data_IF_269860889787
#
_entry.id   IF_269860889787
#
_cell.length_a   1.000
_cell.length_b   1.000
_cell.length_c   1.000
_cell.angle_alpha   90.00
_cell.angle_beta   90.00
_cell.angle_gamma   90.00
#
_symmetry.space_group_name_H-M   'P 1'
#
loop_
_entity.id
_entity.type
_entity.pdbx_description
1 polymer ?
#
# COMPACT_ATOMS: atom_id res chain seq x y z
N UNK A 1 0.05 0.40 -7.93
CA UNK A 1 -0.64 -0.44 -6.75
C UNK A 1 0.63 -1.17 -6.66
N UNK A 2 0.71 -2.57 -7.51
CA UNK A 2 2.34 -3.48 -7.22
C UNK A 2 3.70 -2.83 -7.20
N UNK A 3 4.07 -2.06 -8.04
CA UNK A 3 5.52 -0.81 -7.88
C UNK A 3 5.10 0.09 -6.59
N UNK A 4 4.34 0.59 -5.55
CA UNK A 4 4.14 0.66 -4.83
C UNK A 4 4.00 -0.26 -3.26
N UNK A 5 3.68 -1.61 -3.43
CA UNK A 5 3.83 -2.22 -2.41
C UNK A 5 5.15 -2.80 -2.41
N UNK A 6 5.87 -2.82 -3.14
CA UNK A 6 7.16 -3.60 -3.43
C UNK A 6 8.42 -2.34 -3.34
N UNK A 7 7.79 -0.64 -3.13
CA UNK A 7 8.44 0.24 -3.32
C UNK A 7 9.46 0.38 -1.89
N UNK A 8 10.85 0.38 -1.60
CA UNK A 8 11.67 0.73 -0.72
C UNK A 8 10.89 1.65 0.45
N UNK A 9 10.50 2.66 -0.09
CA UNK A 9 10.57 4.32 0.59
C UNK A 9 8.50 4.30 0.31
N UNK A 10 8.84 3.94 1.83
CA UNK A 10 7.04 4.06 2.11
C UNK A 10 7.04 5.41 3.20
N UNK A 11 7.75 5.31 4.02
CA UNK A 11 8.26 6.30 4.95
C UNK A 11 9.18 6.77 5.47
N UNK A 12 9.70 8.04 5.28
CA UNK A 12 10.94 8.41 6.10
C UNK A 12 10.81 8.88 7.61
N UNK A 13 11.72 8.33 8.51
CA UNK A 13 11.73 8.31 9.69
C UNK A 13 13.07 9.14 10.27
N UNK A 14 12.87 10.14 10.99
CA UNK A 14 14.49 11.15 10.59
C UNK A 14 14.86 10.31 11.69
N UNK A 15 16.52 10.21 11.60
CA UNK A 15 17.60 9.59 12.35
C UNK A 15 17.32 8.31 11.70
N UNK A 16 16.86 7.69 11.51
CA UNK A 16 16.63 6.20 11.05
C UNK A 16 16.28 6.00 9.46
N UNK A 17 16.03 6.64 8.50
CA UNK A 17 16.15 6.57 7.47
C UNK A 17 14.66 6.33 6.59
N UNK A 18 14.78 5.46 5.47
CA UNK A 18 13.39 4.91 4.74
C UNK A 18 13.17 3.73 4.94
N UNK A 19 12.41 3.40 5.17
CA UNK A 19 11.44 1.93 5.17
C UNK A 19 10.06 1.92 4.30
N UNK A 20 10.00 0.71 3.75
CA UNK A 20 9.26 -0.28 2.55
C UNK A 20 8.40 -0.93 3.92
N UNK A 21 7.45 -1.31 3.45
CA UNK A 21 6.17 -2.38 4.13
C UNK A 21 7.25 -4.02 4.03
N UNK A 22 7.89 -4.51 3.74
CA UNK A 22 8.91 -5.71 3.58
C UNK A 22 9.99 -5.69 4.36
N UNK A 23 10.36 -4.64 6.06
CA UNK A 23 11.62 -4.83 6.31
C UNK A 23 13.12 -4.29 5.31
N UNK A 24 12.83 -3.56 4.44
CA UNK A 24 14.05 -2.81 4.09
C UNK A 24 14.42 -1.12 4.46
N UNK A 25 15.17 -1.53 5.72
CA UNK A 25 15.54 -0.27 6.16
C UNK A 25 16.73 0.32 5.60
N UNK A 26 17.20 1.75 4.79
CA UNK A 26 17.82 2.26 4.26
C UNK A 26 17.95 3.31 4.60
N UNK A 27 18.92 3.06 5.51
CA UNK A 27 20.00 4.45 6.41
C UNK A 27 20.01 5.39 5.79
N UNK A 28 20.26 6.86 5.83
CA UNK A 28 20.83 7.80 5.31
C UNK A 28 22.20 8.30 6.18
N UNK A 29 23.12 8.16 6.34
CA UNK A 29 23.88 8.75 6.92
C UNK A 29 23.61 10.42 7.22
N UNK A 30 23.80 10.63 8.45
CA UNK A 30 23.54 12.00 8.52
C UNK A 30 25.32 12.99 8.59
N UNK A 31 25.64 13.26 7.34
CA UNK A 31 26.39 14.06 6.80
C UNK A 31 27.12 14.36 5.64
N UNK A 32 26.76 13.09 4.28
CA UNK A 32 27.04 13.24 3.30
C UNK A 32 25.72 12.94 2.68
N UNK A 33 25.56 13.39 1.30
CA UNK A 33 24.65 13.38 0.47
C UNK A 33 25.34 12.68 -0.49
N UNK A 34 25.74 11.04 -0.52
CA UNK A 34 26.03 10.34 -1.22
C UNK A 34 27.10 9.44 -0.78
N UNK A 35 26.88 8.36 -1.05
CA UNK A 35 27.50 6.58 -0.41
C UNK A 35 27.34 6.53 0.65
N UNK A 36 26.20 5.95 0.49
CA UNK A 36 25.84 4.20 0.69
C UNK A 36 24.79 3.85 1.25
N UNK A 37 23.42 3.54 0.46
CA UNK A 37 22.09 2.66 0.48
C UNK A 37 22.27 1.18 1.37
N UNK A 38 22.63 1.49 2.73
CA UNK A 38 22.83 -0.28 3.19
C UNK A 38 21.50 -0.34 3.34
N UNK A 39 20.78 -1.01 2.62
CA UNK A 39 19.22 -1.70 3.11
C UNK A 39 19.96 -3.01 3.85
N UNK A 40 19.58 -2.72 5.42
CA UNK A 40 19.42 -4.08 5.95
C UNK A 40 17.90 -4.61 6.38
N UNK A 41 17.37 -6.26 5.99
CA UNK A 41 16.58 -6.90 5.64
C UNK A 41 16.15 -6.97 6.88
N UNK A 42 16.78 -6.78 8.41
CA UNK A 42 16.16 -6.91 9.12
C UNK A 42 16.18 -5.76 10.53
N UNK A 43 15.21 -4.95 10.22
CA UNK A 43 14.86 -4.01 11.49
C UNK A 43 13.42 -3.92 12.17
N UNK A 44 13.24 -5.43 12.96
CA UNK A 44 12.50 -5.93 13.35
C UNK A 44 12.21 -5.48 14.42
N UNK A 45 12.98 -4.34 14.81
CA UNK A 45 12.62 -3.51 16.14
C UNK A 45 11.65 -2.67 15.89
N UNK A 46 11.68 -1.54 14.91
CA UNK A 46 11.68 -0.26 14.89
C UNK A 46 10.02 -0.72 13.63
N UNK A 47 10.32 -1.15 12.62
CA UNK A 47 9.35 -1.60 11.69
C UNK A 47 8.33 -3.03 12.04
N UNK A 48 8.78 -3.71 13.19
CA UNK A 48 7.58 -4.84 13.36
C UNK A 48 6.57 -4.22 14.26
N UNK A 49 6.01 -3.06 14.18
CA UNK A 49 4.91 -2.98 14.77
C UNK A 49 3.43 -3.36 14.77
N UNK A 50 2.66 -3.67 16.16
CA UNK A 50 1.63 -4.33 15.82
C UNK A 50 0.36 -4.17 14.31
N UNK A 51 0.66 -3.43 13.77
CA UNK A 51 -0.07 -3.10 12.74
C UNK A 51 0.59 -4.00 11.40
N UNK A 52 1.76 -4.33 11.50
CA UNK A 52 2.45 -4.05 9.90
C UNK A 52 2.22 -5.15 9.37
N UNK A 53 1.84 -6.72 9.87
CA UNK A 53 1.25 -7.59 9.58
C UNK A 53 -0.09 -7.76 8.90
N UNK A 54 -1.19 -6.47 9.60
CA UNK A 54 -2.31 -6.14 8.99
C UNK A 54 -2.41 -5.37 7.39
N UNK A 55 -1.30 -4.47 7.77
CA UNK A 55 -1.29 -3.76 6.35
C UNK A 55 -0.65 -4.08 5.27
N UNK A 56 0.42 -5.45 5.79
CA UNK A 56 0.78 -6.59 4.58
C UNK A 56 -0.05 -7.32 4.00
N UNK A 57 -0.93 -7.63 4.75
CA UNK A 57 -2.09 -8.95 4.58
C UNK A 57 -3.20 -7.47 3.60
N UNK A 58 -3.91 -6.62 4.28
CA UNK A 58 -4.45 -6.24 3.41
C UNK A 58 -3.97 -5.41 2.46
N UNK A 59 -2.67 -5.47 2.26
CA UNK A 59 -1.76 -4.72 0.74
C UNK A 59 -2.20 -6.17 0.13
N UNK A 60 -1.57 -7.28 0.37
CA UNK A 60 -1.73 -8.48 -0.72
C UNK A 60 -3.21 -8.61 -1.25
N UNK A 61 -3.93 -8.84 -0.08
CA UNK A 61 -5.41 -9.06 -0.58
C UNK A 61 -5.59 -8.37 -1.69
N UNK A 62 -5.59 -6.94 -1.46
CA UNK A 62 -6.11 -5.64 -2.54
C UNK A 62 -5.55 -6.26 -3.80
N UNK A 63 -4.24 -6.49 -3.92
CA UNK A 63 -3.76 -7.46 -4.99
C UNK A 63 -4.66 -8.63 -5.58
N UNK A 64 -4.74 -9.59 -4.87
CA UNK A 64 -5.46 -10.81 -5.18
C UNK A 64 -6.45 -9.87 -5.60
N UNK A 65 -6.91 -9.32 -5.36
CA UNK A 65 -8.78 -8.85 -5.42
C UNK A 65 -9.02 -7.88 -7.09
N UNK A 66 -7.46 -7.17 -6.67
CA UNK A 66 -7.57 -6.65 -8.40
C UNK A 66 -6.85 -7.72 -9.51
N UNK A 67 -6.44 -8.68 -8.80
CA UNK A 67 -5.94 -9.56 -10.02
C UNK A 67 -7.41 -10.53 -10.80
N UNK A 68 -8.09 -10.60 -9.61
CA UNK A 68 -9.45 -11.53 -9.63
C UNK A 68 -9.81 -10.98 -10.68
N UNK A 69 -10.39 -9.34 -10.56
CA UNK A 69 -11.23 -8.98 -11.86
C UNK A 69 -10.39 -8.52 -12.80
N UNK A 70 -9.64 -8.38 -12.89
CA UNK A 70 -8.93 -8.05 -14.66
C UNK A 70 -9.16 -9.32 -15.29
N UNK A 71 -8.88 -10.25 -14.59
CA UNK A 71 -9.34 -11.51 -15.35
C UNK A 71 -11.11 -11.83 -15.57
N UNK A 72 -11.35 -11.17 -14.70
CA UNK A 72 -12.97 -11.59 -14.97
C UNK A 72 -13.36 -10.29 -15.87
N UNK A 73 -12.73 -9.13 -16.03
CA UNK A 73 -13.09 -8.34 -16.73
C UNK A 73 -12.56 -8.64 -18.59
N UNK A 74 -11.21 -9.06 -18.20
CA UNK A 74 -11.05 -9.78 -19.81
C UNK A 74 -11.80 -10.80 -20.25
N UNK A 75 -12.03 -12.07 -19.58
CA UNK A 75 -13.30 -12.80 -20.06
C UNK A 75 -14.31 -11.77 -20.34
N UNK A 76 -15.18 -11.21 -19.36
CA UNK A 76 -16.51 -10.82 -20.21
C UNK A 76 -15.82 -9.51 -21.33
N UNK A 77 -14.95 -8.54 -21.65
CA UNK A 77 -15.04 -8.17 -23.03
C UNK A 77 -14.85 -9.55 -23.95
N UNK A 78 -14.31 -10.70 -24.14
CA UNK A 78 -13.71 -12.06 -25.26
C UNK A 78 -15.12 -12.26 -25.22
N UNK A 79 -15.76 -12.79 -24.02
CA UNK A 79 -17.03 -13.47 -24.23
C UNK A 79 -18.37 -13.02 -24.81
N UNK A 80 -18.58 -11.70 -24.22
CA UNK A 80 -19.29 -10.79 -24.44
C UNK A 80 -20.72 -10.80 -23.59
N UNK A 81 -19.80 -11.34 -22.57
CA UNK A 81 -20.74 -11.80 -20.97
C UNK A 81 -20.92 -10.91 -20.26
N UNK A 82 -22.32 -10.46 -19.61
CA UNK A 82 -22.33 -9.29 -18.55
C UNK A 82 -21.81 -9.74 -17.14
N UNK A 83 -19.83 -9.79 -17.26
CA UNK A 83 -18.87 -9.88 -16.42
C UNK A 83 -18.65 -8.89 -15.77
N UNK A 84 -19.46 -7.73 -16.12
CA UNK A 84 -19.10 -6.19 -15.85
C UNK A 84 -19.00 -6.04 -14.20
N UNK A 85 -20.31 -6.94 -13.89
CA UNK A 85 -21.16 -6.80 -12.48
C UNK A 85 -19.54 -7.19 -11.40
N UNK A 86 -19.35 -8.49 -11.55
CA UNK A 86 -18.36 -9.11 -11.29
C UNK A 86 -17.08 -8.30 -10.89
N UNK A 87 -16.87 -7.92 -12.26
CA UNK A 87 -15.39 -6.82 -12.10
C UNK A 87 -15.56 -5.62 -11.30
N UNK A 88 -16.56 -5.06 -11.28
CA UNK A 88 -16.92 -4.05 -10.58
C UNK A 88 -16.59 -4.09 -9.00
N UNK A 89 -17.58 -5.37 -8.43
CA UNK A 89 -17.79 -5.62 -7.06
C UNK A 89 -15.90 -6.28 -6.62
N UNK A 90 -15.19 -7.09 -7.36
CA UNK A 90 -13.79 -7.17 -7.15
C UNK A 90 -12.92 -6.28 -7.08
N UNK A 91 -13.09 -5.32 -7.78
CA UNK A 91 -12.44 -3.81 -7.65
C UNK A 91 -12.51 -2.83 -7.13
N UNK A 92 -14.16 -2.96 -5.76
CA UNK A 92 -14.33 -2.46 -4.75
C UNK A 92 -13.96 -3.00 -3.76
N UNK A 93 -13.68 -4.43 -3.78
CA UNK A 93 -13.03 -4.95 -2.67
C UNK A 93 -11.65 -4.81 -2.58
N UNK A 94 -11.21 -4.81 -3.76
CA UNK A 94 -9.75 -4.35 -4.19
C UNK A 94 -9.78 -2.72 -3.20
N UNK A 95 -10.47 -2.21 -3.83
CA UNK A 95 -10.15 -0.51 -3.26
C UNK A 95 -10.65 -0.56 -1.65
N UNK A 96 -11.48 -1.27 -0.77
CA UNK A 96 -11.61 -1.11 0.60
C UNK A 96 -10.34 -1.84 1.00
N UNK A 97 -10.00 -2.66 0.83
CA UNK A 97 -9.06 -3.77 1.21
C UNK A 97 -7.44 -2.74 1.50
N UNK A 98 -7.22 -1.98 -0.28
CA UNK A 98 -6.36 -0.97 -0.09
C UNK A 98 -6.57 0.30 1.19
N UNK A 99 -7.29 0.76 1.14
CA UNK A 99 -7.57 1.63 1.87
C UNK A 99 -7.50 1.27 3.36
N UNK A 100 -7.97 0.43 3.48
CA UNK A 100 -7.23 -0.45 4.66
C UNK A 100 -6.18 -0.78 5.04
N UNK A 101 -5.42 -0.78 4.64
CA UNK A 101 -3.65 -1.15 4.25
C UNK A 101 -2.83 0.17 4.47
N UNK A 102 -3.60 1.21 3.76
CA UNK A 102 -2.80 2.52 3.57
C UNK A 102 -3.47 2.95 5.24
N UNK A 103 -4.79 2.94 5.83
CA UNK A 103 -4.69 3.48 6.93
C UNK A 103 -4.76 2.90 8.01
N UNK A 104 -4.34 1.31 8.29
CA UNK A 104 -3.42 0.72 9.43
C UNK A 104 -1.61 1.12 9.18
N UNK A 105 -1.47 1.22 8.00
CA UNK A 105 -0.07 2.10 7.86
C UNK A 105 0.05 2.93 8.53
N UNK A 106 -0.73 3.99 8.02
CA UNK A 106 -0.86 5.51 8.76
C UNK A 106 -0.89 5.45 10.09
N UNK A 107 -2.18 4.42 11.09
CA UNK A 107 -2.29 4.59 12.26
C UNK A 107 -0.90 3.82 13.09
N UNK A 108 0.15 2.95 12.32
CA UNK A 108 1.24 2.24 12.86
C UNK A 108 2.29 3.74 12.86
N UNK A 109 1.87 4.62 12.51
CA UNK A 109 2.90 6.12 12.47
C UNK A 109 2.02 7.08 12.86
N UNK A 110 0.97 6.99 13.81
CA UNK A 110 -0.25 8.50 14.34
C UNK A 110 0.90 8.60 15.79
N UNK A 111 0.92 9.46 16.00
CA UNK A 111 0.20 10.14 17.46
C UNK A 111 0.40 9.19 18.85
N UNK A 112 -0.63 8.56 18.65
CA UNK A 112 -1.68 7.54 19.27
C UNK A 112 -0.84 6.44 19.70
N UNK A 113 0.07 5.89 19.22
CA UNK A 113 1.05 4.64 19.01
C UNK A 113 1.75 4.89 19.72
N UNK A 114 2.19 4.77 21.23
CA UNK A 114 2.82 4.91 22.22
C UNK A 114 3.90 3.91 22.12
N UNK A 115 3.85 2.83 21.84
CA UNK A 115 4.46 1.48 21.80
C UNK A 115 5.78 2.03 20.78
N UNK A 116 4.87 2.87 19.77
CA UNK A 116 6.05 3.59 18.64
C UNK A 116 7.10 4.51 18.78
N UNK A 117 6.05 5.13 19.71
CA UNK A 117 6.65 6.27 20.86
C UNK A 117 7.83 6.10 21.57
N UNK A 118 7.69 4.87 22.16
CA UNK A 118 8.59 4.68 22.98
C UNK A 118 9.91 4.07 22.31
N UNK A 119 10.27 3.84 20.63
CA UNK A 119 11.16 3.38 20.30
C UNK A 119 11.86 4.76 19.43
N UNK A 120 11.10 5.40 19.10
CA UNK A 120 11.56 6.55 17.76
C UNK A 120 11.88 7.89 18.20
N UNK A 121 11.61 7.96 19.93
CA UNK A 121 11.57 9.45 19.98
C UNK A 121 10.91 10.45 20.23
N UNK A 122 9.95 11.28 21.06
CA UNK A 122 8.85 12.39 20.68
C UNK A 122 9.31 13.70 19.29
N UNK A 123 10.93 13.21 19.27
CA UNK A 123 11.52 14.26 18.74
C UNK A 123 11.96 13.53 17.04
N UNK A 124 11.32 12.68 16.45
CA UNK A 124 11.87 12.06 15.28
C UNK A 124 10.36 12.30 14.43
N UNK A 125 10.58 13.48 13.10
CA UNK A 125 9.50 13.58 12.36
C UNK A 125 9.54 12.52 11.50
N UNK A 126 7.92 12.08 11.05
CA UNK A 126 7.43 10.77 10.19
C UNK A 126 7.23 11.68 9.35
N UNK A 127 7.67 11.30 7.86
CA UNK A 127 6.94 11.48 6.15
C UNK A 127 6.53 10.13 5.86
N UNK A 128 5.35 10.26 4.80
CA UNK A 128 5.02 9.15 4.02
C UNK A 128 5.74 9.41 3.07
N UNK A 129 6.12 8.51 2.27
CA UNK A 129 6.67 8.82 1.00
C UNK A 129 6.55 7.88 -0.15
N UNK A 130 7.18 8.38 -1.49
CA UNK A 130 7.07 7.87 -3.06
C UNK A 130 6.37 5.84 -3.05
N UNK A 131 6.32 5.18 -2.33
CA UNK A 131 5.77 3.79 -2.24
C UNK A 131 4.54 4.20 -1.32
N UNK A 132 4.38 4.92 -0.28
CA UNK A 132 2.67 5.26 -0.13
C UNK A 132 2.16 5.82 -0.74
N UNK A 133 2.45 6.81 -1.40
CA UNK A 133 1.88 7.66 -2.46
C UNK A 133 1.42 6.83 -3.92
N UNK A 134 2.30 6.23 -4.32
CA UNK A 134 2.46 5.35 -5.48
C UNK A 134 1.36 4.27 -5.12
N UNK A 135 0.81 3.18 -3.83
CA UNK A 135 0.12 2.49 -3.87
C UNK A 135 -1.26 2.95 -3.76
N UNK A 136 -1.11 4.01 -3.05
CA UNK A 136 -2.72 4.91 -2.96
C UNK A 136 -2.91 5.45 -4.40
N UNK A 137 -2.48 5.82 -4.82
CA UNK A 137 -2.66 6.55 -6.17
C UNK A 137 -3.00 5.06 -6.68
N UNK A 138 -2.17 3.73 -6.97
CA UNK A 138 -2.87 2.33 -7.29
C UNK A 138 -3.96 1.80 -7.35
N UNK A 139 -4.70 2.31 -5.77
CA UNK A 139 -6.00 2.17 -5.11
C UNK A 139 -7.06 3.28 -5.38
N UNK A 140 -6.53 4.32 -6.01
CA UNK A 140 -7.71 5.59 -6.62
C UNK A 140 -7.94 4.91 -7.69
N UNK A 141 -6.61 4.28 -8.43
CA UNK A 141 -7.37 4.21 -10.10
C UNK A 141 -8.10 2.78 -10.23
N UNK A 142 -7.66 1.55 -8.97
CA UNK A 142 -8.62 0.34 -9.07
C UNK A 142 -10.22 1.28 -8.70
N UNK A 143 -10.64 2.09 -7.70
CA UNK A 143 -11.53 2.86 -7.46
C UNK A 143 -12.43 3.22 -9.00
N UNK A 144 -11.35 4.29 -9.78
CA UNK A 144 -12.53 4.67 -10.67
C UNK A 144 -12.66 3.47 -11.55
N UNK A 145 -11.69 2.32 -11.47
CA UNK A 145 -12.39 1.33 -12.20
C UNK A 145 -13.42 0.39 -12.43
N UNK A 146 -13.69 0.40 -10.98
CA UNK A 146 -14.57 -0.24 -9.94
C UNK A 146 -15.77 0.86 -10.79
N UNK A 147 -16.11 2.16 -10.49
CA UNK A 147 -17.00 2.96 -10.97
C UNK A 147 -17.15 3.14 -11.88
N UNK A 148 -15.94 2.76 -13.54
CA UNK A 148 -16.21 2.40 -14.82
C UNK A 148 -17.07 1.19 -15.06
N UNK A 149 -16.38 0.26 -14.76
CA UNK A 149 -16.89 -1.33 -14.69
C UNK A 149 -18.33 -1.49 -14.33
N UNK A 150 -18.75 -0.74 -13.11
CA UNK A 150 -20.02 -0.45 -12.56
C UNK A 150 -20.94 0.39 -13.87
N UNK A 151 -21.09 0.88 -14.22
CA UNK A 151 -21.89 2.11 -15.18
C UNK A 151 -21.47 1.28 -16.52
N UNK A 152 -20.65 0.30 -16.77
CA UNK A 152 -20.80 -0.34 -18.44
C UNK A 152 -21.46 -1.64 -17.73
N UNK A 153 -21.57 -2.15 -17.00
CA UNK A 153 -22.71 -2.77 -16.80
C UNK A 153 -24.12 -2.28 -17.02
N UNK A 154 -24.41 -0.85 -16.47
CA UNK A 154 -25.64 -0.70 -16.66
C UNK A 154 -26.33 -0.37 -17.63
N UNK A 155 -25.20 0.35 -18.31
CA UNK A 155 -25.53 1.09 -20.01
C UNK A 155 -26.26 -0.53 -20.84
N UNK A 156 -25.58 -2.10 -19.85
CA UNK A 156 -25.87 -3.06 -21.51
C UNK A 156 -27.15 -3.93 -20.96
N UNK A 157 -27.93 -3.24 -20.15
CA UNK A 157 -29.28 -3.34 -19.37
C UNK A 157 -30.03 -2.43 -20.30
#
# INVERSE_FOLDING_TARGET
>A
MLVGLFWPKWVYIKRFGYAGLFSYVCTTDNDVPGLTNMCFSSADGIFAGKFRSLTVSFAFITVVFALISLIWGTISLFTGRKGFFYTAMFHLLATITGYLATYWFYSQFSDDNEELRAVISRHSDVTYDEGYFVYLAGVNFVFLASMASGLTHFNQE
#
